data_IF_251116174266
#
_entry.id   IF_251116174266
#
_cell.length_a   1.000
_cell.length_b   1.000
_cell.length_c   1.000
_cell.angle_alpha   90.00
_cell.angle_beta   90.00
_cell.angle_gamma   90.00
#
_symmetry.space_group_name_H-M   'P 1'
#
loop_
_entity.id
_entity.type
_entity.pdbx_description
1 polymer ?
#
# COMPACT_ATOMS: atom_id res chain seq x y z
N UNK A 1 5.33 9.20 26.08
CA UNK A 1 4.42 10.64 25.53
C UNK A 1 3.40 10.02 24.38
N UNK A 2 3.52 10.16 22.94
CA UNK A 2 2.47 10.08 22.00
C UNK A 2 1.71 8.81 22.19
N UNK A 3 2.10 8.15 22.07
CA UNK A 3 1.01 6.57 22.25
C UNK A 3 0.26 6.55 23.05
N UNK A 4 0.73 6.99 24.42
CA UNK A 4 -0.30 6.97 25.76
C UNK A 4 -1.49 8.02 25.84
N UNK A 5 -0.65 9.06 25.36
CA UNK A 5 -1.69 10.48 25.04
C UNK A 5 -3.02 10.13 23.72
N UNK A 6 -2.50 9.82 22.81
CA UNK A 6 -3.33 9.21 21.51
C UNK A 6 -4.37 7.83 22.44
N UNK A 7 -3.58 6.86 22.80
CA UNK A 7 -4.52 6.09 23.64
C UNK A 7 -5.68 6.29 24.11
N UNK A 8 -4.86 7.26 25.36
CA UNK A 8 -5.74 8.09 26.40
C UNK A 8 -7.51 9.08 25.48
N UNK A 9 -6.26 9.83 24.73
CA UNK A 9 -7.85 10.70 23.58
C UNK A 9 -8.85 10.19 22.90
N UNK A 10 -8.24 8.76 22.35
CA UNK A 10 -9.41 7.46 21.66
C UNK A 10 -10.41 7.25 22.69
N UNK A 11 -10.34 6.43 24.16
CA UNK A 11 -10.11 6.32 25.06
C UNK A 11 -11.47 7.13 25.24
N UNK A 12 -10.89 8.33 26.19
CA UNK A 12 -11.83 8.95 26.28
C UNK A 12 -13.31 9.36 25.57
N UNK A 13 -12.44 9.94 24.41
CA UNK A 13 -13.87 10.47 22.87
C UNK A 13 -14.72 8.81 23.10
N UNK A 14 -14.27 8.04 22.80
CA UNK A 14 -15.24 6.20 23.25
C UNK A 14 -15.72 6.04 24.54
N UNK A 15 -16.06 7.42 25.44
CA UNK A 15 -16.43 6.93 27.26
C UNK A 15 -16.12 5.32 27.50
N UNK A 16 -15.12 5.20 27.38
CA UNK A 16 -13.91 3.63 28.26
C UNK A 16 -13.01 4.14 28.66
N UNK A 17 -13.07 3.36 29.63
CA UNK A 17 -11.91 3.51 30.32
C UNK A 17 -10.14 3.29 29.81
N UNK A 18 -10.02 4.71 29.85
CA UNK A 18 -8.14 4.66 29.22
C UNK A 18 -7.41 3.46 29.75
N UNK A 19 -7.24 2.92 30.94
CA UNK A 19 -6.53 2.50 31.65
C UNK A 19 -6.92 0.73 31.63
N UNK A 20 -8.19 0.44 30.75
CA UNK A 20 -8.23 -0.61 30.63
C UNK A 20 -7.97 -1.33 29.00
N UNK A 21 -8.30 -0.27 27.93
CA UNK A 21 -8.60 -0.01 26.51
C UNK A 21 -7.37 0.51 25.86
N UNK A 22 -6.57 -1.09 25.40
CA UNK A 22 -5.24 -0.87 24.21
C UNK A 22 -6.28 -0.54 22.82
N UNK A 23 -6.19 0.28 22.58
CA UNK A 23 -6.62 0.91 21.15
C UNK A 23 -5.58 1.39 19.85
N UNK A 24 -4.09 1.83 20.61
CA UNK A 24 -3.14 2.08 20.04
C UNK A 24 -2.16 0.74 20.07
N UNK A 25 -1.72 0.55 18.93
CA UNK A 25 -0.83 -0.93 18.98
C UNK A 25 0.80 -0.58 19.05
N UNK A 26 1.02 0.28 18.04
CA UNK A 26 2.31 0.73 18.22
C UNK A 26 2.61 2.03 17.37
N UNK A 27 3.44 3.25 17.53
CA UNK A 27 3.62 4.06 16.75
C UNK A 27 5.41 3.92 16.25
N UNK A 28 5.70 4.05 15.15
CA UNK A 28 6.64 3.68 14.49
C UNK A 28 7.43 5.14 13.76
N UNK A 29 8.55 5.37 13.98
CA UNK A 29 9.31 5.95 13.03
C UNK A 29 9.59 5.18 11.81
N UNK A 30 9.16 5.95 10.87
CA UNK A 30 9.62 5.85 9.48
C UNK A 30 10.38 6.92 8.46
N UNK A 31 10.88 6.24 7.60
CA UNK A 31 10.48 7.35 6.78
C UNK A 31 10.32 7.49 4.83
N UNK A 32 10.13 8.26 4.38
CA UNK A 32 9.34 8.31 3.08
C UNK A 32 9.61 9.62 2.54
N UNK A 33 8.63 9.96 1.54
CA UNK A 33 9.06 11.25 0.55
C UNK A 33 7.10 11.78 0.06
N UNK A 34 7.08 12.80 0.57
CA UNK A 34 6.06 13.61 0.44
C UNK A 34 5.59 13.53 -1.28
N UNK A 35 4.08 12.56 -1.14
CA UNK A 35 3.70 12.47 -2.19
C UNK A 35 3.49 13.78 -2.98
N UNK A 36 2.71 14.91 -2.18
CA UNK A 36 2.07 16.07 -2.74
C UNK A 36 3.00 17.11 -2.79
N UNK A 37 3.62 17.88 -4.09
CA UNK A 37 4.54 18.60 -4.18
C UNK A 37 6.02 18.53 -4.48
N UNK A 38 6.77 19.03 -5.14
CA UNK A 38 8.12 18.28 -5.36
C UNK A 38 8.89 18.36 -4.50
N UNK A 39 9.69 17.23 -3.88
CA UNK A 39 10.57 16.53 -3.12
C UNK A 39 11.82 15.33 -3.40
N UNK A 40 12.92 15.83 -3.18
CA UNK A 40 14.01 14.88 -3.57
C UNK A 40 14.41 14.52 -2.33
N UNK A 41 14.17 14.28 -1.46
CA UNK A 41 14.92 13.72 0.16
C UNK A 41 13.74 13.14 0.96
N UNK A 42 14.51 12.36 1.86
CA UNK A 42 13.69 11.41 2.81
C UNK A 42 13.37 12.39 3.91
N UNK A 43 12.22 12.34 4.43
CA UNK A 43 11.54 13.22 5.65
C UNK A 43 11.02 12.00 6.58
N UNK A 44 10.99 12.17 7.96
CA UNK A 44 10.41 11.21 8.68
C UNK A 44 8.86 11.34 9.32
N UNK A 45 8.88 10.30 9.46
CA UNK A 45 6.88 9.73 9.38
C UNK A 45 6.56 9.29 11.01
N UNK A 46 5.57 9.54 11.49
CA UNK A 46 5.29 8.45 12.36
C UNK A 46 4.00 7.88 12.09
N UNK A 47 4.47 6.04 11.70
CA UNK A 47 3.22 4.94 11.29
C UNK A 47 2.72 4.83 12.24
N UNK A 48 1.04 5.50 12.74
CA UNK A 48 0.51 4.83 13.97
C UNK A 48 0.04 3.44 13.54
N UNK A 49 0.24 2.59 14.39
CA UNK A 49 -0.72 1.40 14.04
C UNK A 49 -1.89 1.27 15.15
N UNK A 50 -3.07 1.37 14.48
CA UNK A 50 -4.34 1.58 15.37
C UNK A 50 -5.01 -0.18 15.81
N UNK A 51 -5.41 -0.52 16.66
CA UNK A 51 -5.94 -2.08 16.93
C UNK A 51 -7.08 -2.42 16.40
N UNK A 52 -7.82 -1.55 16.31
CA UNK A 52 -9.12 -1.39 15.56
C UNK A 52 -9.50 -0.43 13.89
N UNK A 53 -9.35 -0.86 12.78
CA UNK A 53 -9.29 -0.21 11.04
C UNK A 53 -10.45 1.06 11.93
N UNK A 54 -12.24 0.60 11.75
CA UNK A 54 -12.75 1.59 13.03
C UNK A 54 -12.25 3.05 13.31
N UNK A 55 -11.30 2.67 14.35
CA UNK A 55 -10.69 4.13 15.06
C UNK A 55 -9.96 4.83 14.29
N UNK A 56 -9.66 4.16 12.80
CA UNK A 56 -8.67 5.15 12.28
C UNK A 56 -9.04 7.16 11.97
N UNK A 57 -10.11 6.91 11.65
CA UNK A 57 -10.51 8.22 10.76
C UNK A 57 -10.98 9.23 12.74
N UNK A 58 -11.61 8.40 13.70
CA UNK A 58 -11.56 9.15 14.47
C UNK A 58 -10.39 9.52 15.54
N UNK A 59 -9.22 8.05 15.29
CA UNK A 59 -7.94 8.91 15.78
C UNK A 59 -7.01 10.16 14.70
N UNK A 60 -7.65 10.27 13.58
CA UNK A 60 -6.92 11.15 12.60
C UNK A 60 -7.62 12.72 13.42
N UNK A 61 -8.85 12.73 13.32
CA UNK A 61 -9.99 13.86 13.83
C UNK A 61 -9.44 14.45 15.34
N UNK A 62 -8.95 13.51 15.98
CA UNK A 62 -8.10 13.95 17.43
C UNK A 62 -6.58 14.71 17.06
N UNK A 63 -6.05 13.60 16.23
CA UNK A 63 -4.76 14.36 15.62
C UNK A 63 -4.93 16.05 14.88
N UNK A 64 -5.87 15.76 14.02
CA UNK A 64 -5.68 17.10 13.89
C UNK A 64 -6.52 18.31 14.26
N UNK A 65 -7.41 17.88 15.56
CA UNK A 65 -8.24 19.39 16.32
C UNK A 65 -7.27 20.06 17.37
N UNK A 66 -5.88 19.40 17.55
CA UNK A 66 -4.64 19.81 18.35
C UNK A 66 -5.02 19.20 19.82
N UNK A 67 -5.93 18.78 20.26
CA UNK A 67 -5.99 18.39 21.43
C UNK A 67 -5.33 17.58 22.41
N UNK A 68 -4.35 16.72 21.22
CA UNK A 68 -3.66 15.84 21.42
C UNK A 68 -1.72 16.56 21.78
N UNK A 69 -1.26 16.61 22.66
CA UNK A 69 0.19 17.78 23.17
C UNK A 69 -0.13 18.66 22.18
N UNK A 70 -1.45 19.34 22.44
CA UNK A 70 -1.17 20.73 22.05
C UNK A 70 -0.73 21.39 20.24
N UNK A 71 -0.79 20.31 19.57
CA UNK A 71 -0.03 20.22 18.71
C UNK A 71 -1.01 19.74 17.60
N UNK A 72 -1.33 20.59 16.31
CA UNK A 72 -1.93 19.72 15.04
C UNK A 72 -1.17 19.28 14.29
N UNK A 73 -1.65 18.17 14.11
CA UNK A 73 -0.63 17.11 13.54
C UNK A 73 -1.68 17.04 11.81
N UNK A 74 -0.58 16.73 11.00
CA UNK A 74 -1.13 16.40 9.49
C UNK A 74 -1.33 15.44 9.42
N UNK A 75 -2.02 14.41 9.49
CA UNK A 75 -2.20 13.14 9.13
C UNK A 75 -1.92 12.85 7.61
N UNK A 76 -1.47 11.79 6.98
CA UNK A 76 -1.08 11.19 5.88
C UNK A 76 -2.28 9.90 5.43
N UNK A 77 -3.05 9.40 4.44
CA UNK A 77 -3.13 8.38 3.60
C UNK A 77 -4.50 7.69 5.09
N UNK A 78 -5.35 8.97 5.59
CA UNK A 78 -6.00 8.06 7.03
C UNK A 78 -8.05 8.19 5.47
N UNK A 79 -7.47 8.28 4.32
CA UNK A 79 -9.00 7.98 3.63
C UNK A 79 -8.42 6.78 2.71
N UNK A 80 -7.69 5.97 3.14
CA UNK A 80 -7.78 4.40 1.96
C UNK A 80 -8.41 3.36 3.65
N UNK A 81 -9.17 2.62 3.01
CA UNK A 81 -9.87 1.65 3.42
C UNK A 81 -8.63 0.74 3.98
N UNK A 82 -9.25 0.18 5.42
CA UNK A 82 -8.21 -0.69 5.96
C UNK A 82 -7.86 -2.07 4.40
N UNK A 83 -9.04 -2.98 4.05
CA UNK A 83 -9.17 -3.57 2.99
C UNK A 83 -8.06 -2.95 1.43
N UNK A 84 -7.91 -1.79 1.45
CA UNK A 84 -7.00 -1.39 0.29
C UNK A 84 -5.79 -1.62 0.41
N UNK A 85 -5.45 -0.59 1.79
CA UNK A 85 -4.06 -0.88 2.29
C UNK A 85 -3.51 -1.99 2.37
N UNK A 86 -3.89 -3.29 2.47
CA UNK A 86 -3.88 -4.81 3.19
C UNK A 86 -3.75 -5.23 1.81
N UNK A 87 -4.66 -5.08 0.59
CA UNK A 87 -4.57 -5.39 -0.61
C UNK A 87 -2.69 -4.84 -1.37
N UNK A 88 -2.63 -3.43 -1.48
CA UNK A 88 -1.48 -2.68 -1.57
C UNK A 88 -0.52 -3.20 -1.08
N UNK A 89 -0.36 -3.48 0.30
CA UNK A 89 0.86 -3.66 1.34
C UNK A 89 1.72 -5.36 0.87
N UNK A 90 0.33 -6.54 0.66
CA UNK A 90 0.68 -7.55 0.26
C UNK A 90 0.60 -8.21 -1.27
N UNK A 91 0.55 -7.04 -2.39
CA UNK A 91 0.61 -7.46 -3.42
C UNK A 91 -0.57 -8.29 -4.19
N UNK A 92 -1.97 -7.81 -3.44
CA UNK A 92 -3.23 -8.67 -3.98
C UNK A 92 -3.58 -7.56 -4.51
N UNK A 93 -4.55 -8.23 -5.63
CA UNK A 93 -5.48 -7.15 -5.90
C UNK A 93 -6.58 -8.20 -6.37
N UNK A 94 -7.96 -7.86 -6.98
CA UNK A 94 -9.18 -8.48 -6.94
C UNK A 94 -9.04 -9.65 -7.87
N UNK A 95 -9.86 -10.74 -7.61
CA UNK A 95 -9.78 -12.30 -8.31
C UNK A 95 -8.41 -12.98 -8.74
N UNK A 96 -7.15 -12.40 -8.38
CA UNK A 96 -5.96 -13.24 -8.15
C UNK A 96 -5.96 -13.64 -7.27
N UNK A 97 -4.85 -14.72 -7.19
CA UNK A 97 -4.55 -15.81 -6.48
C UNK A 97 -3.62 -15.41 -4.95
N UNK A 98 -4.01 -15.74 -4.27
CA UNK A 98 -3.25 -15.81 -2.75
C UNK A 98 -1.93 -16.88 -2.87
N UNK A 99 -0.96 -16.06 -2.57
CA UNK A 99 -0.15 -17.88 -2.33
C UNK A 99 0.25 -17.90 -1.00
N UNK A 100 0.37 -18.65 -0.77
CA UNK A 100 0.72 -19.13 0.99
C UNK A 100 1.68 -19.73 1.36
N UNK A 101 2.62 -19.89 1.90
CA UNK A 101 3.71 -20.55 2.36
C UNK A 101 3.60 -21.36 3.38
N UNK A 102 2.62 -21.14 4.45
CA UNK A 102 1.74 -22.07 5.34
C UNK A 102 0.58 -21.75 5.69
N UNK A 103 -0.67 -22.20 6.21
CA UNK A 103 -1.79 -22.30 7.03
C UNK A 103 -2.23 -23.56 7.91
N UNK A 104 -3.20 -22.91 8.69
CA UNK A 104 -3.83 -23.74 9.33
C UNK A 104 -5.28 -24.06 9.26
N UNK A 105 -5.92 -25.07 9.48
CA UNK A 105 -6.98 -25.94 8.89
C UNK A 105 -7.96 -25.63 9.64
N UNK A 106 -8.92 -24.85 10.14
CA UNK A 106 -10.10 -25.11 11.23
C UNK A 106 -10.89 -26.06 10.82
N UNK A 107 -11.08 -26.73 12.49
CA UNK A 107 -12.45 -27.60 12.04
C UNK A 107 -11.27 -29.20 12.38
N UNK A 108 -11.47 -29.39 13.42
CA UNK A 108 -11.28 -31.18 14.02
C UNK A 108 -12.21 -31.67 13.15
N UNK A 109 -12.15 -32.98 12.84
CA UNK A 109 -13.00 -33.38 12.64
C UNK A 109 -14.39 -34.19 13.22
N UNK A 110 -15.57 -33.53 13.32
CA UNK A 110 -16.54 -34.16 13.83
C UNK A 110 -17.28 -35.34 13.09
N UNK A 111 -16.46 -35.74 12.31
CA UNK A 111 -17.19 -36.90 11.06
C UNK A 111 -16.43 -37.96 11.79
N UNK A 112 -16.43 -38.69 12.56
CA UNK A 112 -15.49 -40.34 13.10
C UNK A 112 -16.37 -41.26 11.74
N UNK A 113 -16.77 -40.75 11.22
CA UNK A 113 -18.00 -41.61 9.58
C UNK A 113 -17.43 -41.50 8.81
N UNK A 114 -16.46 -40.03 7.94
CA UNK A 114 -16.38 -40.09 6.75
C UNK A 114 -14.85 -41.51 6.41
N UNK A 115 -15.18 -42.17 6.30
CA UNK A 115 -14.12 -43.67 5.71
C UNK A 115 -14.21 -43.52 4.12
N UNK A 116 -14.79 -42.39 3.79
CA UNK A 116 -14.67 -42.36 1.81
C UNK A 116 -13.81 -41.70 1.11
N UNK A 117 -13.35 -40.91 2.02
CA UNK A 117 -12.42 -39.88 1.52
C UNK A 117 -11.14 -40.07 1.79
N UNK A 118 -10.56 -41.16 2.70
CA UNK A 118 -9.26 -41.31 2.87
C UNK A 118 -8.64 -42.08 2.44
N UNK A 119 -8.34 -42.01 1.11
CA UNK A 119 -7.71 -42.66 0.29
C UNK A 119 -6.67 -41.15 -0.61
N UNK A 120 -5.40 -41.13 0.26
CA UNK A 120 -4.78 -40.47 -0.26
C UNK A 120 -4.60 -38.76 -0.96
N UNK A 121 -4.91 -38.00 -0.08
CA UNK A 121 -3.94 -37.07 -0.09
C UNK A 121 -3.53 -36.24 1.45
N UNK A 122 -2.09 -36.85 1.83
CA UNK A 122 -1.73 -36.79 3.22
C UNK A 122 -1.75 -34.84 3.23
N UNK A 123 -2.52 -34.58 4.31
CA UNK A 123 -3.37 -33.02 4.61
C UNK A 123 -2.04 -32.39 4.80
N UNK A 124 -1.42 -31.40 4.05
CA UNK A 124 -0.37 -30.57 3.75
C UNK A 124 -0.19 -29.55 5.30
N UNK A 125 -1.54 -29.51 5.77
CA UNK A 125 -1.94 -28.33 6.88
C UNK A 125 -2.18 -28.48 8.07
N UNK A 126 -1.32 -27.92 9.56
CA UNK A 126 -1.16 -27.76 10.63
C UNK A 126 -2.79 -27.37 11.10
N UNK A 127 -3.03 -27.88 12.20
CA UNK A 127 -4.60 -27.96 12.77
C UNK A 127 -4.68 -26.31 13.44
N UNK A 128 -5.64 -25.58 12.99
CA UNK A 128 -5.80 -24.20 13.74
C UNK A 128 -6.27 -24.81 15.16
N UNK A 129 -6.11 -23.97 16.53
CA UNK A 129 -7.00 -24.27 17.78
C UNK A 129 -8.51 -23.48 17.88
N UNK A 130 -8.43 -23.07 16.76
CA UNK A 130 -10.07 -22.29 16.24
C UNK A 130 -10.90 -23.18 15.39
N UNK A 131 -12.21 -23.33 15.82
CA UNK A 131 -13.39 -24.09 15.34
C UNK A 131 -13.53 -22.85 14.04
N UNK A 132 -14.15 -23.96 12.98
CA UNK A 132 -15.24 -23.55 12.19
C UNK A 132 -15.92 -22.18 11.98
N UNK A 133 -16.13 -21.17 11.60
CA UNK A 133 -17.29 -20.22 11.79
C UNK A 133 -17.94 -20.09 10.43
N UNK A 134 -17.43 -20.75 9.37
CA UNK A 134 -18.47 -20.49 8.24
C UNK A 134 -18.74 -21.98 7.47
N UNK A 135 -19.63 -21.95 6.14
CA UNK A 135 -20.13 -23.03 5.97
C UNK A 135 -19.51 -23.50 4.74
N UNK A 136 -17.84 -23.19 4.55
CA UNK A 136 -16.98 -23.33 3.42
C UNK A 136 -16.55 -25.18 3.70
N UNK A 137 -16.29 -25.73 2.39
CA UNK A 137 -15.50 -27.19 2.70
C UNK A 137 -13.84 -26.79 3.05
N UNK A 138 -13.81 -25.57 3.37
CA UNK A 138 -12.45 -25.55 3.88
C UNK A 138 -12.26 -24.12 4.49
N UNK A 139 -11.58 -24.13 5.75
CA UNK A 139 -10.94 -22.89 6.17
C UNK A 139 -10.18 -22.81 6.72
N UNK A 140 -8.86 -21.54 6.35
CA UNK A 140 -8.12 -21.93 6.68
C UNK A 140 -7.69 -20.72 7.88
N UNK A 141 -6.80 -21.02 8.86
CA UNK A 141 -5.98 -19.79 8.83
C UNK A 141 -4.61 -19.28 8.37
N UNK A 142 -3.95 -18.11 8.39
CA UNK A 142 -2.96 -18.28 7.71
C UNK A 142 -2.53 -16.55 8.88
N UNK A 143 -1.23 -16.36 8.96
CA UNK A 143 -0.86 -15.09 9.32
C UNK A 143 -0.25 -14.38 8.09
N UNK A 144 0.07 -12.68 8.63
CA UNK A 144 -0.16 -11.72 6.99
C UNK A 144 1.40 -12.45 6.66
N UNK A 145 2.79 -12.60 7.52
CA UNK A 145 3.71 -13.30 6.92
C UNK A 145 3.62 -13.96 6.16
N UNK A 146 2.78 -15.06 6.10
CA UNK A 146 2.64 -16.24 5.03
C UNK A 146 2.21 -15.91 3.57
N UNK A 147 1.94 -14.47 3.81
CA UNK A 147 1.45 -13.89 2.28
C UNK A 147 2.65 -13.87 1.04
N UNK A 148 3.09 -14.77 0.24
CA UNK A 148 4.09 -14.97 -0.59
C UNK A 148 4.19 -13.68 -1.50
N UNK A 149 2.69 -13.50 -2.18
CA UNK A 149 2.39 -12.21 -2.75
C UNK A 149 3.80 -11.14 -2.99
N UNK A 150 3.90 -10.66 -1.58
CA UNK A 150 4.58 -9.56 -1.09
C UNK A 150 6.00 -9.50 -1.71
N UNK A 151 6.50 -10.85 -1.97
CA UNK A 151 7.92 -10.42 -2.34
C UNK A 151 8.00 -10.56 -3.76
N UNK A 152 6.71 -10.26 -4.69
CA UNK A 152 6.55 -9.87 -5.99
C UNK A 152 6.15 -8.15 -6.47
N UNK A 153 6.14 -7.71 -5.49
CA UNK A 153 6.32 -6.16 -5.22
C UNK A 153 7.94 -5.61 -4.98
N UNK A 154 8.43 -4.92 -5.70
CA UNK A 154 9.97 -4.31 -5.34
C UNK A 154 9.75 -2.72 -5.26
N UNK A 155 10.17 -2.48 -4.19
CA UNK A 155 10.25 -0.44 -3.55
C UNK A 155 11.41 0.32 -4.73
N UNK A 156 11.09 1.22 -5.50
CA UNK A 156 11.99 1.81 -6.35
C UNK A 156 12.17 3.25 -5.68
N UNK A 157 13.28 3.15 -4.72
CA UNK A 157 14.03 4.37 -3.97
C UNK A 157 14.69 5.34 -5.23
N UNK A 158 13.58 6.30 -6.17
CA UNK A 158 14.23 6.32 -6.75
C UNK A 158 13.92 8.45 -6.53
N UNK A 159 13.18 8.67 -5.61
CA UNK A 159 12.26 9.88 -5.53
C UNK A 159 13.31 10.40 -4.41
N UNK A 160 14.13 9.87 -3.42
CA UNK A 160 14.57 10.30 -2.02
C UNK A 160 15.91 11.38 -2.88
N UNK A 161 16.47 11.45 -3.68
CA UNK A 161 17.63 11.71 -4.22
C UNK A 161 17.14 12.58 -5.86
N UNK A 162 18.13 13.60 -5.77
CA UNK A 162 17.48 14.17 -7.32
C UNK A 162 18.86 13.68 -8.52
N UNK A 163 18.35 12.84 -9.68
CA UNK A 163 19.22 12.37 -10.09
C UNK A 163 18.76 12.90 -11.83
N UNK A 164 20.01 13.62 -12.34
CA UNK A 164 19.88 14.81 -13.49
C UNK A 164 20.84 13.97 -14.32
N UNK A 165 21.08 13.07 -15.65
CA UNK A 165 19.58 12.91 -15.95
C UNK A 165 18.99 11.87 -15.14
N UNK A 166 17.47 11.69 -15.53
CA UNK A 166 16.95 10.30 -14.44
C UNK A 166 17.04 9.25 -15.10
N UNK A 167 16.97 8.38 -14.21
CA UNK A 167 17.76 6.97 -14.20
C UNK A 167 16.36 6.50 -15.41
N UNK A 168 16.75 5.62 -16.66
CA UNK A 168 16.32 5.03 -17.04
C UNK A 168 14.72 3.94 -16.79
N UNK A 169 13.50 4.23 -17.23
CA UNK A 169 12.66 3.47 -16.66
C UNK A 169 12.70 2.18 -17.38
N UNK A 170 11.74 1.24 -16.64
CA UNK A 170 12.01 -0.40 -16.83
C UNK A 170 11.06 -1.01 -18.27
N UNK A 171 11.22 -1.19 -19.00
CA UNK A 171 10.98 -1.58 -20.27
C UNK A 171 9.00 -2.38 -19.97
N UNK A 172 8.88 -2.58 -18.74
CA UNK A 172 8.21 -3.38 -18.44
C UNK A 172 7.16 -2.65 -17.79
N UNK A 173 5.45 -2.93 -17.85
CA UNK A 173 4.50 -2.25 -17.43
C UNK A 173 4.59 -2.35 -16.12
N UNK A 174 4.63 -1.30 -15.11
CA UNK A 174 4.70 -1.21 -13.51
C UNK A 174 3.71 -2.04 -12.93
N UNK A 175 2.32 -1.51 -13.13
CA UNK A 175 0.82 -2.35 -12.88
C UNK A 175 0.85 -3.87 -12.87
N UNK A 176 0.99 -4.13 -12.02
CA UNK A 176 1.43 -5.78 -11.72
C UNK A 176 0.01 -6.74 -12.73
N UNK A 177 -1.13 -5.52 -11.60
CA UNK A 177 -2.01 -6.64 -12.38
C UNK A 177 -2.41 -6.54 -14.43
N UNK A 178 -1.75 -5.57 -14.74
CA UNK A 178 -1.46 -5.37 -16.13
C UNK A 178 -0.69 -6.47 -16.73
N UNK A 179 0.39 -6.61 -16.22
CA UNK A 179 1.49 -7.71 -16.04
C UNK A 179 0.66 -8.72 -16.79
N UNK A 180 0.32 -9.45 -15.93
CA UNK A 180 -0.39 -10.87 -16.42
C UNK A 180 -1.67 -10.96 -17.44
N UNK A 181 -2.25 -9.51 -18.19
CA UNK A 181 -3.11 -9.47 -18.94
C UNK A 181 -1.91 -9.45 -20.48
N UNK A 182 -1.00 -8.52 -20.16
CA UNK A 182 0.12 -8.97 -21.08
C UNK A 182 0.99 -9.86 -21.66
N UNK A 183 0.98 -10.87 -19.99
CA UNK A 183 1.70 -12.35 -20.29
C UNK A 183 0.69 -12.77 -21.32
N UNK A 184 -0.63 -13.05 -20.93
CA UNK A 184 -2.08 -14.12 -21.60
C UNK A 184 -1.68 -13.33 -23.11
N UNK A 185 -1.91 -12.29 -23.26
CA UNK A 185 -1.92 -11.89 -25.01
C UNK A 185 -0.44 -12.21 -25.03
N UNK A 186 0.27 -12.53 -24.75
CA UNK A 186 1.89 -13.28 -25.35
C UNK A 186 1.44 -14.57 -25.58
N UNK A 187 1.18 -14.89 -24.50
CA UNK A 187 0.79 -16.60 -25.04
C UNK A 187 -0.52 -16.84 -26.17
N UNK A 188 -1.55 -15.91 -25.87
CA UNK A 188 -1.93 -16.07 -27.24
C UNK A 188 -1.29 -15.51 -28.32
N UNK A 189 -0.76 -14.97 -28.63
CA UNK A 189 -0.24 -14.69 -29.89
C UNK A 189 0.95 -16.06 -30.54
N UNK A 190 1.86 -16.21 -29.26
CA UNK A 190 2.97 -17.40 -29.54
C UNK A 190 2.21 -18.74 -30.21
N UNK A 191 0.80 -18.69 -29.78
CA UNK A 191 -0.42 -20.01 -29.91
C UNK A 191 -0.27 -19.98 -30.99
N UNK A 192 -0.74 -18.10 -31.59
CA UNK A 192 -1.24 -18.37 -32.71
C UNK A 192 0.46 -18.31 -34.33
N UNK A 193 1.10 -18.01 -33.30
CA UNK A 193 2.14 -17.82 -34.12
C UNK A 193 2.91 -16.70 -34.99
N UNK A 194 1.87 -15.79 -33.96
CA UNK A 194 2.20 -13.95 -34.11
C UNK A 194 3.73 -13.53 -33.15
N UNK A 195 3.99 -12.37 -33.10
CA UNK A 195 4.64 -11.87 -32.96
C UNK A 195 4.61 -11.93 -31.68
N UNK A 196 5.14 -12.00 -30.10
CA UNK A 196 4.71 -12.07 -29.11
C UNK A 196 4.36 -10.96 -28.29
N UNK A 197 5.43 -9.98 -28.97
CA UNK A 197 4.89 -8.14 -28.56
C UNK A 197 3.69 -7.68 -29.64
N UNK A 198 2.67 -7.36 -29.35
CA UNK A 198 1.54 -5.94 -29.94
C UNK A 198 2.78 -4.89 -30.69
N UNK A 199 2.60 -4.46 -32.09
CA UNK A 199 3.48 -2.85 -32.35
C UNK A 199 2.33 -1.69 -31.55
N UNK A 200 3.27 -1.17 -30.80
CA UNK A 200 2.58 -0.24 -29.67
C UNK A 200 2.26 1.12 -31.15
N UNK A 201 0.89 1.29 -30.51
CA UNK A 201 0.11 2.20 -31.53
C UNK A 201 1.00 3.82 -31.44
N UNK A 202 1.76 4.19 -32.28
CA UNK A 202 2.08 5.28 -32.64
C UNK A 202 1.45 6.85 -32.53
N UNK A 203 1.34 7.49 -31.78
CA UNK A 203 0.47 8.49 -31.27
C UNK A 203 0.96 9.85 -32.23
N UNK A 204 -0.18 9.84 -33.52
CA UNK A 204 -0.13 11.07 -34.37
C UNK A 204 0.15 12.47 -33.48
N UNK A 205 -0.24 12.17 -32.33
CA UNK A 205 0.18 14.04 -32.03
C UNK A 205 1.85 14.08 -31.11
N UNK A 206 2.64 12.83 -30.84
CA UNK A 206 3.76 13.17 -30.37
C UNK A 206 4.51 14.27 -31.18
N UNK A 207 4.46 14.66 -32.91
CA UNK A 207 5.05 14.87 -33.90
C UNK A 207 4.53 16.12 -33.58
N UNK A 208 3.05 16.40 -33.63
CA UNK A 208 2.44 17.78 -33.91
C UNK A 208 2.74 18.77 -32.66
N UNK A 209 3.52 18.33 -31.41
CA UNK A 209 3.77 19.20 -30.62
C UNK A 209 5.14 20.36 -30.77
N UNK A 210 4.35 21.46 -30.73
CA UNK A 210 5.90 22.13 -30.83
C UNK A 210 6.85 22.30 -29.76
N UNK A 211 7.49 23.18 -29.90
CA UNK A 211 8.90 22.85 -28.97
C UNK A 211 8.59 23.32 -27.74
N UNK A 212 7.23 24.08 -27.38
CA UNK A 212 6.41 25.03 -26.76
C UNK A 212 6.68 26.41 -26.09
N UNK A 213 6.19 27.19 -26.70
CA UNK A 213 6.44 28.43 -26.60
C UNK A 213 5.48 29.49 -26.95
N UNK A 214 4.34 29.46 -26.78
CA UNK A 214 3.33 30.33 -27.56
C UNK A 214 2.03 30.33 -26.54
N UNK A 215 2.43 29.96 -24.78
CA UNK A 215 1.19 31.02 -24.04
C UNK A 215 1.30 32.51 -24.58
N UNK A 216 0.30 32.87 -24.55
CA UNK A 216 0.20 35.01 -24.16
C UNK A 216 0.82 35.17 -22.79
N UNK A 217 0.76 34.20 -22.25
CA UNK A 217 1.37 35.39 -20.87
C UNK A 217 2.81 34.31 -20.06
N UNK A 218 3.47 33.34 -21.13
CA UNK A 218 4.43 32.90 -20.97
C UNK A 218 5.74 33.53 -20.86
N UNK A 219 5.91 34.99 -21.54
CA UNK A 219 7.05 36.28 -20.68
C UNK A 219 6.96 36.45 -19.29
N UNK A 220 5.54 37.06 -19.16
CA UNK A 220 5.45 36.91 -17.74
C UNK A 220 5.82 35.40 -16.50
N UNK A 221 5.17 34.90 -16.66
CA UNK A 221 5.63 33.56 -15.87
C UNK A 221 7.16 33.38 -16.18
N UNK A 222 7.66 33.66 -16.95
CA UNK A 222 9.43 33.39 -16.96
C UNK A 222 10.02 34.66 -15.93
N UNK A 223 9.62 36.15 -15.97
CA UNK A 223 9.86 36.94 -15.12
C UNK A 223 9.57 36.51 -13.93
N UNK A 224 8.80 36.03 -13.51
CA UNK A 224 8.07 35.49 -12.23
C UNK A 224 9.01 34.28 -11.90
N UNK A 225 8.73 32.98 -12.20
CA UNK A 225 10.29 32.80 -12.06
C UNK A 225 11.35 32.63 -11.65
N UNK A 226 11.96 33.81 -12.82
CA UNK A 226 13.87 33.98 -12.59
C UNK A 226 13.62 34.73 -10.97
N UNK A 227 12.64 35.86 -10.85
CA UNK A 227 12.58 36.65 -9.57
C UNK A 227 12.31 35.52 -8.49
N UNK A 228 11.72 34.19 -8.66
CA UNK A 228 11.76 33.64 -7.12
C UNK A 228 13.15 33.02 -7.25
N UNK A 229 13.85 32.18 -8.56
CA UNK A 229 15.07 31.71 -8.31
C UNK A 229 15.64 32.54 -7.56
N UNK A 230 15.73 33.49 -8.06
CA UNK A 230 16.68 35.12 -7.29
C UNK A 230 16.33 35.08 -5.78
N UNK A 231 15.36 35.29 -5.51
CA UNK A 231 14.98 35.39 -4.02
C UNK A 231 15.14 34.12 -3.17
N UNK A 232 14.93 32.86 -3.63
CA UNK A 232 14.82 31.34 -2.60
C UNK A 232 16.51 31.29 -2.71
N UNK A 233 17.41 31.76 -4.09
CA UNK A 233 18.75 31.08 -3.98
C UNK A 233 19.71 31.37 -3.21
N UNK A 234 19.23 32.98 -2.97
CA UNK A 234 20.09 33.81 -1.81
C UNK A 234 19.66 33.09 -0.38
N UNK A 235 18.47 32.36 -0.09
CA UNK A 235 17.68 31.76 0.68
C UNK A 235 18.39 30.53 1.31
N UNK A 236 18.71 29.52 0.28
CA UNK A 236 18.70 27.64 -0.02
C UNK A 236 20.14 27.86 0.04
N UNK A 237 20.91 27.45 1.09
CA UNK A 237 21.80 26.64 1.36
C UNK A 237 21.31 25.09 1.23
N UNK A 238 21.44 24.31 -0.24
CA UNK A 238 21.30 23.23 0.00
C UNK A 238 21.78 22.45 0.70
N UNK A 239 20.44 21.52 1.81
CA UNK A 239 21.01 20.88 2.68
C UNK A 239 21.29 19.61 1.88
N UNK A 240 22.59 19.37 2.11
CA UNK A 240 23.67 18.02 1.07
C UNK A 240 24.34 17.67 2.13
N UNK A 241 23.80 17.27 3.57
CA UNK A 241 23.90 16.35 4.57
C UNK A 241 23.01 14.98 4.26
N UNK A 242 23.51 14.43 3.87
CA UNK A 242 22.78 12.95 3.97
C UNK A 242 22.72 12.68 5.49
N UNK A 243 21.62 12.93 6.16
CA UNK A 243 21.48 12.80 7.54
C UNK A 243 21.92 11.41 7.96
N UNK A 244 22.94 10.99 8.12
CA UNK A 244 23.02 9.62 9.09
C UNK A 244 21.80 8.91 9.38
N UNK A 245 20.63 9.36 10.07
CA UNK A 245 19.77 8.10 10.38
C UNK A 245 19.24 7.85 9.23
N UNK A 246 18.75 8.47 8.37
CA UNK A 246 18.01 7.84 6.99
C UNK A 246 18.32 6.01 7.25
N UNK A 247 19.98 5.61 7.01
CA UNK A 247 20.25 4.17 7.55
C UNK A 247 19.30 3.32 8.50
N UNK A 248 19.03 3.88 9.51
CA UNK A 248 18.82 3.46 10.92
C UNK A 248 16.96 2.68 10.74
N UNK A 249 16.24 3.78 9.78
CA UNK A 249 15.24 4.00 10.04
C UNK A 249 14.04 3.21 8.24
N UNK A 250 13.45 2.59 9.05
CA UNK A 250 12.70 1.44 7.45
C UNK A 250 12.23 2.78 7.03
N UNK A 251 11.78 2.28 5.53
CA UNK A 251 10.83 2.67 4.90
C UNK A 251 9.58 2.39 5.03
N UNK A 252 8.47 3.15 4.53
CA UNK A 252 7.21 2.86 4.71
C UNK A 252 6.70 1.63 4.25
N UNK A 253 7.23 1.32 3.00
CA UNK A 253 7.21 -0.33 2.51
C UNK A 253 7.71 -1.39 3.35
N UNK A 254 9.29 -1.29 4.31
CA UNK A 254 9.45 -2.29 4.76
C UNK A 254 9.29 -1.60 6.19
N UNK A 255 8.35 -0.81 6.60
CA UNK A 255 7.93 -1.25 7.90
C UNK A 255 6.43 -1.65 7.76
N UNK A 256 6.34 -2.37 7.23
CA UNK A 256 5.35 -3.67 6.88
C UNK A 256 5.28 -5.22 7.87
N UNK A 257 6.23 -5.33 8.07
CA UNK A 257 7.27 -6.03 8.95
C UNK A 257 7.82 -5.62 10.50
N UNK A 258 7.35 -4.76 10.57
CA UNK A 258 8.12 -3.60 11.62
C UNK A 258 7.43 -4.99 12.57
N UNK A 259 6.18 -5.23 13.10
CA UNK A 259 5.74 -5.68 14.21
C UNK A 259 5.89 -6.99 13.83
N UNK A 260 6.17 -8.01 12.97
CA UNK A 260 6.10 -9.23 12.67
C UNK A 260 6.87 -9.93 13.70
N UNK A 261 7.46 -11.05 14.32
CA UNK A 261 8.38 -11.68 15.06
C UNK A 261 9.93 -11.75 14.64
N UNK A 262 10.66 -11.76 15.22
CA UNK A 262 12.25 -11.76 14.72
C UNK A 262 12.38 -12.53 13.98
N UNK A 263 12.17 -14.13 13.82
CA UNK A 263 12.14 -14.75 12.93
C UNK A 263 12.07 -14.74 11.17
N UNK A 264 11.00 -13.94 11.33
CA UNK A 264 10.14 -13.33 10.34
C UNK A 264 10.37 -12.11 9.52
N UNK A 265 10.77 -11.26 10.49
CA UNK A 265 12.02 -9.53 10.03
C UNK A 265 13.03 -10.03 8.58
N UNK A 266 13.03 -9.66 7.77
CA UNK A 266 14.04 -9.82 6.77
C UNK A 266 15.05 -8.24 6.72
N UNK A 267 14.35 -7.18 7.22
CA UNK A 267 14.69 -5.69 7.12
C UNK A 267 16.16 -5.65 7.87
N UNK A 268 17.29 -5.36 7.74
CA UNK A 268 18.62 -5.01 8.22
C UNK A 268 18.51 -3.42 8.15
N UNK A 269 19.63 -2.30 9.19
CA UNK A 269 19.87 -1.50 8.40
C UNK A 269 20.87 -1.54 7.30
N UNK A 270 21.11 -0.05 6.59
CA UNK A 270 21.88 -0.29 5.55
C UNK A 270 23.20 0.16 5.92
N UNK A 271 24.32 -1.47 5.83
CA UNK A 271 25.62 -0.72 5.99
C UNK A 271 26.36 0.10 5.71
N UNK A 272 27.47 1.04 6.01
CA UNK A 272 28.42 1.99 5.52
C UNK A 272 29.02 1.02 4.40
N UNK A 273 29.47 1.75 3.35
CA UNK A 273 30.57 1.04 2.35
C UNK A 273 31.94 0.71 2.83
N UNK A 274 32.41 1.67 4.13
CA UNK A 274 33.67 1.44 4.66
C UNK A 274 33.32 0.11 5.46
N UNK A 275 32.72 -0.32 6.48
CA UNK A 275 31.84 -1.69 6.70
C UNK A 275 31.83 -2.77 6.18
N UNK A 276 31.40 -2.76 4.99
CA UNK A 276 31.47 -3.73 3.83
C UNK A 276 32.69 -4.15 3.50
N UNK A 277 33.54 -3.10 3.25
CA UNK A 277 35.00 -3.50 2.93
C UNK A 277 36.40 -4.07 3.97
N UNK A 278 35.78 -3.92 5.41
CA UNK A 278 36.46 -4.12 6.33
C UNK A 278 35.93 -5.97 6.67
N UNK A 279 34.31 -6.00 6.12
CA UNK A 279 34.16 -7.13 6.38
C UNK A 279 34.36 -8.24 5.46
N UNK A 280 35.22 -7.73 3.95
CA UNK A 280 36.15 -8.28 3.39
C UNK A 280 36.95 -8.62 3.29
N UNK A 281 37.60 -8.03 4.11
CA UNK A 281 39.21 -7.99 4.35
C UNK A 281 39.48 -8.99 6.07
N UNK A 282 38.21 -9.06 6.79
CA UNK A 282 38.23 -9.78 7.68
C UNK A 282 37.13 -11.29 7.83
N UNK A 283 37.64 -12.52 7.39
CA UNK A 283 36.56 -13.21 6.77
C UNK A 283 35.84 -13.61 7.97
N UNK A 284 34.44 -13.08 8.07
CA UNK A 284 33.28 -13.74 8.87
C UNK A 284 33.31 -13.51 9.87
N UNK A 285 34.32 -13.13 10.53
CA UNK A 285 33.89 -12.52 12.41
C UNK A 285 32.90 -11.26 12.22
N UNK A 286 31.90 -12.24 13.09
CA UNK A 286 30.62 -11.46 13.45
C UNK A 286 31.03 -9.95 14.19
N UNK A 287 31.34 -9.20 13.81
CA UNK A 287 31.52 -8.03 14.20
C UNK A 287 30.28 -7.89 15.06
N UNK A 288 30.23 -7.50 16.44
CA UNK A 288 29.17 -7.13 17.17
C UNK A 288 28.23 -5.95 16.61
N UNK A 289 27.03 -6.50 16.24
CA UNK A 289 26.28 -5.40 15.70
C UNK A 289 25.76 -4.21 16.06
N UNK A 290 26.14 -3.46 15.80
CA UNK A 290 26.35 -2.04 16.23
C UNK A 290 24.55 -1.65 16.36
N UNK A 291 24.40 -0.85 17.54
CA UNK A 291 23.35 -0.91 18.21
C UNK A 291 22.40 0.04 17.52
N UNK A 292 21.34 -0.14 16.96
CA UNK A 292 20.37 1.07 15.79
C UNK A 292 19.96 2.23 17.13
N UNK A 293 20.43 3.18 17.30
CA UNK A 293 20.16 4.11 18.26
C UNK A 293 18.64 4.77 18.25
N UNK A 294 17.62 4.69 17.03
CA UNK A 294 16.37 4.74 16.57
C UNK A 294 15.74 3.53 17.50
N UNK A 295 15.87 2.05 17.78
CA UNK A 295 15.74 0.80 18.16
C UNK A 295 13.64 1.01 18.88
N UNK A 296 14.35 1.69 19.89
CA UNK A 296 13.02 2.09 20.55
C UNK A 296 12.00 2.51 19.78
N UNK A 297 12.13 3.73 19.10
CA UNK A 297 11.31 4.32 18.16
C UNK A 297 10.97 3.16 17.04
N UNK A 298 11.84 2.90 15.81
CA UNK A 298 11.75 2.04 14.60
C UNK A 298 10.83 0.62 15.36
N UNK A 299 11.02 0.19 15.68
CA UNK A 299 10.94 -1.65 16.00
C UNK A 299 9.87 -1.59 16.86
N UNK A 300 9.19 -0.64 16.78
CA UNK A 300 7.25 -0.42 17.63
C UNK A 300 7.12 -1.38 18.57
N UNK A 301 8.36 -1.31 19.47
CA UNK A 301 8.10 -2.08 20.45
C UNK A 301 6.30 -2.16 21.34
N UNK A 302 6.11 -3.09 20.79
CA UNK A 302 4.46 -3.24 21.19
C UNK A 302 4.22 -3.19 22.69
N UNK A 303 3.00 -2.08 23.43
CA UNK A 303 2.72 -2.28 25.00
C UNK A 303 2.51 -3.49 25.85
N UNK A 304 3.88 -3.99 25.68
CA UNK A 304 3.69 -5.61 26.34
C UNK A 304 3.92 -4.64 27.96
N UNK A 305 3.42 -5.21 28.72
CA UNK A 305 3.45 -4.99 30.36
C UNK A 305 3.33 -2.98 30.97
N UNK A 306 2.44 -3.31 31.45
CA UNK A 306 1.58 -2.12 32.79
C UNK A 306 3.09 -2.13 33.33
N UNK A 307 3.20 -0.54 33.73
CA UNK A 307 3.80 -0.51 35.27
C UNK A 307 3.32 0.95 35.35
N UNK A 308 2.44 0.47 36.74
CA UNK A 308 1.71 2.22 37.11
C UNK A 308 1.73 3.87 37.23
N UNK A 309 3.60 3.41 36.54
CA UNK A 309 4.30 5.09 36.60
C UNK A 309 4.15 5.70 35.51
N UNK A 310 3.58 5.25 34.52
CA UNK A 310 3.57 6.32 33.51
C UNK A 310 2.79 7.61 32.75
N UNK A 311 1.59 7.37 33.63
CA UNK A 311 0.19 7.96 33.92
C UNK A 311 0.51 9.85 34.22
N UNK A 312 2.14 9.90 34.62
CA UNK A 312 2.31 11.38 34.17
C UNK A 312 2.47 12.39 32.89
N UNK A 313 2.70 11.38 31.79
CA UNK A 313 3.03 11.91 30.58
C UNK A 313 2.25 11.87 29.70
N UNK A 314 0.77 11.85 30.31
CA UNK A 314 -0.35 12.14 29.39
C UNK A 314 -0.49 13.46 28.62
N UNK A 315 -0.25 13.86 27.69
CA UNK A 315 -0.68 15.50 27.44
C UNK A 315 -1.90 15.52 26.52
N UNK A 316 -2.76 15.38 26.90
CA UNK A 316 -4.26 15.92 26.54
C UNK A 316 -5.08 16.68 27.20
N UNK A 317 -5.77 17.06 26.13
CA UNK A 317 -6.59 18.33 27.01
C UNK A 317 -8.38 18.19 26.72
N UNK A 318 -8.43 17.28 28.10
CA UNK A 318 -10.01 16.57 28.55
C UNK A 318 -10.70 17.46 27.34
N UNK A 319 -11.02 19.27 28.43
CA UNK A 319 -11.74 19.64 28.22
C UNK A 319 -11.84 20.23 26.52
N UNK A 320 -11.09 20.11 25.73
CA UNK A 320 -11.31 20.19 24.21
C UNK A 320 -11.81 18.80 23.85
N UNK A 321 -11.78 17.90 24.33
CA UNK A 321 -11.85 16.49 24.07
C UNK A 321 -13.75 16.56 24.39
N UNK A 322 -13.66 16.81 25.36
CA UNK A 322 -15.81 17.37 25.82
C UNK A 322 -16.16 18.24 24.39
N UNK A 323 -15.42 19.13 23.97
CA UNK A 323 -16.05 20.29 23.59
C UNK A 323 -17.08 19.68 22.77
N UNK A 324 -18.38 20.35 22.55
CA UNK A 324 -19.15 19.98 20.95
C UNK A 324 -18.83 20.14 20.01
N UNK A 325 -17.53 20.70 19.66
CA UNK A 325 -17.24 20.88 18.37
C UNK A 325 -16.48 19.77 17.87
N UNK A 326 -15.18 18.87 19.08
CA UNK A 326 -14.52 17.83 18.80
C UNK A 326 -15.23 16.81 18.67
N UNK A 327 -16.60 16.66 19.29
CA UNK A 327 -17.73 15.70 19.10
C UNK A 327 -18.62 15.79 17.78
N UNK A 328 -18.86 16.72 17.45
CA UNK A 328 -19.61 17.09 16.22
C UNK A 328 -18.63 16.19 15.26
N UNK A 329 -17.52 16.87 15.26
CA UNK A 329 -16.61 16.51 13.84
C UNK A 329 -15.83 15.04 13.93
N UNK A 330 -16.02 14.32 14.87
CA UNK A 330 -15.80 12.71 15.18
C UNK A 330 -17.64 12.40 14.79
N UNK A 331 -18.28 12.61 15.05
CA UNK A 331 -19.63 12.38 15.01
C UNK A 331 -20.05 12.27 13.17
N UNK A 332 -19.53 13.14 13.06
CA UNK A 332 -19.85 13.32 11.13
C UNK A 332 -18.87 12.57 10.31
N UNK A 333 -17.43 12.35 10.66
CA UNK A 333 -16.65 11.47 9.77
C UNK A 333 -16.84 10.10 10.36
N UNK A 334 -17.64 9.76 11.02
CA UNK A 334 -18.37 8.31 11.33
C UNK A 334 -19.29 8.17 10.78
N UNK A 335 -20.60 9.12 10.93
CA UNK A 335 -21.47 9.03 9.75
C UNK A 335 -20.99 8.45 7.81
N UNK A 336 -20.19 9.51 7.76
CA UNK A 336 -19.68 9.40 6.47
C UNK A 336 -19.00 8.54 5.79
N UNK A 337 -17.84 7.81 7.26
CA UNK A 337 -17.43 6.51 6.86
C UNK A 337 -18.83 5.55 6.91
N UNK A 338 -19.63 5.37 7.42
CA UNK A 338 -20.69 4.33 7.68
C UNK A 338 -21.20 4.42 6.05
N UNK A 339 -21.63 5.87 5.61
CA UNK A 339 -22.10 5.87 4.39
C UNK A 339 -21.72 5.14 3.51
N UNK A 340 -19.98 5.38 3.31
CA UNK A 340 -19.38 4.94 2.31
C UNK A 340 -19.40 3.40 2.12
N UNK A 341 -19.36 2.71 3.55
CA UNK A 341 -19.07 1.21 3.77
C UNK A 341 -21.07 0.70 2.92
N UNK A 342 -21.91 1.38 3.21
CA UNK A 342 -23.29 0.79 3.48
C UNK A 342 -23.70 1.14 1.55
N UNK A 343 -23.13 2.65 1.09
CA UNK A 343 -23.21 2.74 -0.49
C UNK A 343 -22.64 1.99 -1.20
N UNK A 344 -21.56 1.26 -0.61
CA UNK A 344 -20.48 0.19 -1.29
C UNK A 344 -21.39 -1.11 -1.54
N UNK A 345 -22.43 -1.34 -0.58
CA UNK A 345 -23.11 -2.82 -0.52
C UNK A 345 -24.82 -2.37 -0.59
N UNK A 346 -25.03 -1.52 -1.10
CA UNK A 346 -26.65 -0.99 -2.38
C UNK A 346 -25.77 -0.69 -3.17
N UNK A 347 -25.36 -0.04 -3.73
CA UNK A 347 -24.68 -0.31 -5.17
C UNK A 347 -24.45 -1.71 -5.62
N UNK A 348 -23.64 -2.56 -5.26
CA UNK A 348 -23.79 -4.07 -5.21
C UNK A 348 -24.91 -5.32 -4.98
N UNK A 349 -25.85 -4.79 -4.43
CA UNK A 349 -27.14 -5.51 -4.14
C UNK A 349 -28.18 -5.01 -5.66
N UNK A 350 -28.08 -3.71 -6.24
CA UNK A 350 -28.66 -3.55 -6.87
C UNK A 350 -28.10 -3.56 -8.28
N UNK A 351 -26.57 -4.11 -8.53
CA UNK A 351 -26.09 -4.64 -10.08
C UNK A 351 -26.12 -6.05 -9.91
N UNK A 352 -26.84 -6.87 -8.96
CA UNK A 352 -26.91 -8.66 -8.70
C UNK A 352 -28.43 -8.92 -9.55
N UNK A 353 -29.53 -7.64 -9.40
CA UNK A 353 -30.74 -8.10 -9.67
C UNK A 353 -31.01 -6.86 -10.66
N UNK A 354 -30.56 -7.35 -11.87
CA UNK A 354 -31.93 -7.28 -13.37
C UNK A 354 -30.94 -7.57 -13.95
N UNK A 355 -30.51 -8.77 -14.74
CA UNK A 355 -31.02 -9.21 -16.13
C UNK A 355 -31.56 -9.95 -16.22
N UNK A 356 -32.88 -9.58 -16.86
CA UNK A 356 -33.81 -10.51 -17.92
C UNK A 356 -33.14 -11.13 -18.71
N UNK A 357 -33.49 -12.57 -18.73
CA UNK A 357 -32.88 -13.36 -19.97
C UNK A 357 -33.55 -13.22 -20.81
N UNK A 358 -32.42 -12.84 -22.14
CA UNK A 358 -32.55 -12.24 -23.50
C UNK A 358 -32.52 -13.56 -23.91
N UNK A 359 -33.28 -14.43 -24.48
CA UNK A 359 -33.21 -15.36 -25.43
C UNK A 359 -31.99 -15.16 -26.67
N UNK A 360 -30.98 -15.41 -26.59
CA UNK A 360 -29.97 -15.49 -27.52
C UNK A 360 -30.36 -16.80 -28.49
N UNK A 361 -31.71 -15.61 -29.55
CA UNK A 361 -31.68 -15.89 -30.79
C UNK A 361 -30.71 -16.37 -31.46
N UNK A 362 -29.51 -17.32 -32.23
CA UNK A 362 -28.63 -17.12 -32.87
C UNK A 362 -28.63 -15.99 -34.24
N UNK A 363 -27.48 -15.55 -34.56
CA UNK A 363 -27.81 -14.58 -35.92
C UNK A 363 -27.58 -15.79 -37.03
N UNK A 364 -28.39 -15.57 -38.19
CA UNK A 364 -28.01 -16.45 -39.40
C UNK A 364 -26.63 -16.41 -39.60
N UNK A 365 -26.18 -17.57 -40.14
CA UNK A 365 -25.11 -17.39 -40.47
C UNK A 365 -24.98 -17.05 -42.21
N UNK A 366 -23.86 -16.29 -42.50
CA UNK A 366 -23.67 -15.30 -43.56
C UNK A 366 -23.58 -16.50 -44.79
N UNK A 367 -24.67 -16.90 -46.07
CA UNK A 367 -24.42 -17.83 -47.01
C UNK A 367 -23.55 -16.70 -47.84
N UNK A 368 -22.64 -17.61 -48.56
CA UNK A 368 -21.22 -17.51 -48.97
C UNK A 368 -21.94 -17.75 -50.28
N UNK A 369 -22.13 -16.62 -50.88
CA UNK A 369 -22.57 -17.01 -52.50
C UNK A 369 -21.16 -17.58 -53.91
N UNK A 370 -21.44 -18.73 -53.86
CA UNK A 370 -20.04 -19.43 -54.75
C UNK A 370 -20.44 -18.81 -55.98
N UNK A 371 -19.95 -17.79 -56.84
CA UNK A 371 -20.38 -17.78 -57.76
C UNK A 371 -18.95 -16.91 -58.24
N UNK A 372 -18.29 -17.66 -58.81
CA UNK A 372 -16.40 -17.33 -59.19
C UNK A 372 -16.79 -17.11 -60.94
N UNK A 373 -17.14 -16.08 -61.75
CA UNK A 373 -17.09 -15.92 -63.45
C UNK A 373 -16.20 -14.57 -63.34
N UNK A 374 -15.29 -14.18 -64.39
CA UNK A 374 -14.34 -13.63 -65.80
C UNK A 374 -14.77 -12.44 -65.40
N UNK A 375 -12.94 -12.00 -65.62
CA UNK A 375 -12.06 -11.04 -66.13
C UNK A 375 -12.39 -9.80 -66.86
N UNK A 376 -11.79 -8.77 -66.80
CA UNK A 376 -10.42 -8.53 -67.59
C UNK A 376 -9.28 -7.52 -67.47
N UNK A 377 -8.05 -7.60 -67.55
CA UNK A 377 -7.34 -6.58 -67.51
C UNK A 377 -7.51 -5.35 -67.83
N UNK A 378 -6.81 -4.40 -67.12
CA UNK A 378 -6.77 -2.85 -67.40
C UNK A 378 -5.14 -2.29 -66.68
N UNK A 379 -4.38 -2.67 -67.48
CA UNK A 379 -2.79 -2.49 -67.13
C UNK A 379 -2.98 -1.03 -67.13
N UNK A 380 -1.81 0.00 -66.24
CA UNK A 380 -1.77 1.49 -66.12
C UNK A 380 -1.42 2.72 -67.35
N UNK A 381 -2.07 4.02 -67.46
CA UNK A 381 -1.67 4.86 -68.22
C UNK A 381 -1.22 6.45 -67.08
N UNK A 382 -0.35 6.34 -67.38
CA UNK A 382 0.27 8.24 -67.09
C UNK A 382 0.20 8.88 -65.81
#
# INVERSE_FOLDING_TARGET
>A
MLTHSLNHAIAVSMKRNPRQSQLVRAIILVKGVHFYGFHSSYSPFLKVLIADPALVNRAATLLQSGAIMKTRFRVYESHLSYVLQFLCDFGLYGCGWIELADAWQRGRDYSADTSQFSQQQDMIFQFSPYYCQTRMPLEVDATAHQILNRHRITARNMHHKLDIPAPSLPPEPVVLSVRELWDDERRRRIARGLHPSPDIPKDPSENSRNAGREWAAEVRWWEEIQKRIENEGAQQTLQTGAEDWERWVMTTFESTEALWEAKWRSWKPARRPEDLSVAKLEGEEEQEPQENPYASASQGLASQYAAEDVYGDIDVDEDMLESQEVNRLVESEESAQQKRETGDTEKRAHDVSEDPAVDDELPPEPQYDDDNAYYEDATPKG
#
